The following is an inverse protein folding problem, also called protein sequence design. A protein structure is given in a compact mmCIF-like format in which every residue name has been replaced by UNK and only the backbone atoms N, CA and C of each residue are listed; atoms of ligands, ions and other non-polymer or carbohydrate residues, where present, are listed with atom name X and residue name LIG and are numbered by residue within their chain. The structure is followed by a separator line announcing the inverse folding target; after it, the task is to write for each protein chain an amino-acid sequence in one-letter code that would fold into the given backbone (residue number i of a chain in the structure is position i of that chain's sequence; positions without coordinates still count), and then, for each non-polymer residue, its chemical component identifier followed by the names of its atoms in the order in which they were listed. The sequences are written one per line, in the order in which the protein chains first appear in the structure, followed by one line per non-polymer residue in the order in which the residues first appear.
data_IF_649245226714
#
_entry.id   IF_649245226714
#
_cell.length_a   1.000
_cell.length_b   1.000
_cell.length_c   1.000
_cell.angle_alpha   90.00
_cell.angle_beta   90.00
_cell.angle_gamma   90.00
#
_symmetry.space_group_name_H-M   'P 1'
#
loop_
_entity.id
_entity.type
_entity.pdbx_description
1 polymer ?
#
# COMPACT_ATOMS: atom_id res chain seq x y z
N UNK A 1 -26.78 31.06 16.51
CA UNK A 1 -26.03 30.01 16.22
C UNK A 1 -25.23 29.38 15.39
N UNK A 2 -24.40 29.94 14.77
CA UNK A 2 -23.72 29.33 13.55
C UNK A 2 -23.36 28.02 13.72
N UNK A 3 -23.71 27.03 12.43
CA UNK A 3 -23.08 25.73 12.33
C UNK A 3 -21.94 25.93 11.60
N UNK A 4 -20.69 25.27 11.96
CA UNK A 4 -19.85 25.08 11.16
C UNK A 4 -19.79 24.04 10.05
N UNK A 5 -20.13 24.64 8.55
CA UNK A 5 -20.48 24.05 7.34
C UNK A 5 -18.80 23.56 7.38
N UNK A 6 -18.61 22.09 6.80
CA UNK A 6 -17.77 21.62 6.40
C UNK A 6 -18.27 21.14 4.92
N UNK A 7 -17.73 21.85 4.15
CA UNK A 7 -18.00 22.13 2.57
C UNK A 7 -17.12 20.50 2.22
N UNK A 8 -17.86 19.65 2.30
CA UNK A 8 -18.25 18.44 1.50
C UNK A 8 -17.14 18.42 0.24
N UNK A 9 -15.72 18.29 -0.12
CA UNK A 9 -15.29 18.11 -1.15
C UNK A 9 -16.12 18.03 -2.71
N UNK A 10 -16.78 18.92 -3.52
CA UNK A 10 -16.99 18.77 -4.67
C UNK A 10 -15.77 17.99 -5.42
N UNK A 11 -16.93 17.35 -6.75
CA UNK A 11 -15.60 17.23 -7.70
C UNK A 11 -14.81 18.20 -8.38
N UNK A 12 -13.93 18.07 -9.16
CA UNK A 12 -12.79 19.44 -9.47
C UNK A 12 -13.60 19.58 -10.89
N UNK A 13 -14.66 20.10 -11.47
CA UNK A 13 -15.08 20.20 -12.51
C UNK A 13 -15.22 21.58 -12.77
N UNK A 14 -15.06 22.36 -11.38
CA UNK A 14 -15.37 24.39 -11.80
C UNK A 14 -14.64 25.04 -10.10
N UNK A 15 -13.52 24.87 -9.90
CA UNK A 15 -12.60 25.73 -9.25
C UNK A 15 -11.64 26.35 -9.79
N UNK A 16 -11.28 27.83 -9.92
CA UNK A 16 -10.20 28.42 -11.20
C UNK A 16 -8.89 28.36 -10.09
N UNK A 17 -7.89 28.02 -10.35
CA UNK A 17 -6.70 27.67 -10.29
C UNK A 17 -5.80 28.90 -9.42
N UNK A 18 -6.21 29.22 -7.92
CA UNK A 18 -5.35 29.78 -7.12
C UNK A 18 -4.15 29.36 -6.03
N UNK A 19 -3.05 29.32 -6.13
CA UNK A 19 -2.69 28.32 -5.09
C UNK A 19 -2.63 29.25 -4.13
N UNK A 20 -3.58 28.76 -2.87
CA UNK A 20 -3.61 29.34 -1.06
C UNK A 20 -3.14 28.23 -0.67
N UNK A 21 -2.04 28.14 0.24
CA UNK A 21 -1.95 27.23 1.32
C UNK A 21 -2.97 26.95 2.03
N UNK A 22 -4.10 26.67 1.86
CA UNK A 22 -4.78 25.88 3.07
C UNK A 22 -4.42 24.89 3.50
N UNK A 23 -4.46 25.23 5.08
CA UNK A 23 -4.65 24.59 6.18
C UNK A 23 -5.42 24.28 6.81
N UNK A 24 -5.78 22.21 6.34
CA UNK A 24 -6.55 22.50 7.73
C UNK A 24 -6.05 21.49 9.21
N UNK A 25 -6.60 22.38 10.21
CA UNK A 25 -6.04 21.64 11.27
C UNK A 25 -7.31 20.64 11.52
N UNK A 26 -7.38 19.57 11.64
CA UNK A 26 -8.14 18.45 12.27
C UNK A 26 -7.64 18.50 13.78
N UNK A 27 -8.63 18.13 14.69
CA UNK A 27 -8.46 17.92 16.35
C UNK A 27 -9.21 16.75 16.54
N UNK A 28 -8.55 15.61 16.35
CA UNK A 28 -9.25 14.60 16.75
C UNK A 28 -9.85 14.49 17.87
N UNK A 29 -11.31 14.75 18.49
CA UNK A 29 -12.26 14.89 19.84
C UNK A 29 -12.00 13.32 20.39
N UNK A 30 -10.80 13.78 21.08
CA UNK A 30 -10.76 12.26 22.44
C UNK A 30 -11.79 12.81 23.34
N UNK A 31 -12.73 11.68 23.62
CA UNK A 31 -13.85 12.33 24.42
C UNK A 31 -13.04 11.97 25.86
N UNK A 32 -12.25 12.78 26.54
CA UNK A 32 -11.65 12.67 27.63
C UNK A 32 -11.40 14.09 27.88
N UNK A 33 -12.01 14.78 29.19
CA UNK A 33 -11.85 16.19 29.76
C UNK A 33 -11.71 17.01 29.18
N UNK A 34 -12.46 17.32 29.35
CA UNK A 34 -12.54 19.13 29.60
C UNK A 34 -11.65 20.06 30.29
N UNK A 35 -10.83 20.78 29.74
CA UNK A 35 -9.62 21.74 30.65
C UNK A 35 -8.70 21.68 30.55
N UNK A 36 -8.38 21.32 28.88
CA UNK A 36 -6.17 22.34 28.62
C UNK A 36 -6.44 22.71 27.59
N UNK A 37 -5.85 24.00 27.34
CA UNK A 37 -5.44 24.80 26.26
C UNK A 37 -4.23 24.06 25.60
N UNK A 38 -3.99 22.78 25.73
CA UNK A 38 -2.44 22.09 24.84
C UNK A 38 -3.65 21.25 23.88
N UNK A 39 -3.00 21.14 22.55
CA UNK A 39 -3.17 20.38 21.41
C UNK A 39 -3.50 19.24 21.90
N UNK A 40 -4.47 17.99 21.76
CA UNK A 40 -4.83 17.03 21.90
C UNK A 40 -3.38 16.43 21.37
N UNK A 41 -3.29 15.21 21.88
CA UNK A 41 -1.96 14.38 21.73
C UNK A 41 -1.81 13.91 20.25
N UNK A 42 -3.29 13.91 20.01
CA UNK A 42 -3.78 12.82 18.57
C UNK A 42 -4.22 14.11 17.53
N UNK A 43 -3.88 15.39 17.58
CA UNK A 43 -3.92 16.29 16.58
C UNK A 43 -2.66 16.38 15.71
N UNK A 44 -3.20 16.64 14.43
CA UNK A 44 -2.69 16.74 13.34
C UNK A 44 -2.85 17.74 12.12
N UNK A 45 -1.90 17.90 11.74
CA UNK A 45 -2.14 19.52 10.79
C UNK A 45 -1.92 19.05 8.97
N UNK A 46 -2.93 19.10 8.17
CA UNK A 46 -2.73 18.95 6.87
C UNK A 46 -1.55 20.35 5.96
N UNK A 47 -0.46 19.72 5.46
CA UNK A 47 0.29 20.84 5.37
C UNK A 47 0.44 21.54 3.38
N UNK A 48 -0.40 20.68 3.13
CA UNK A 48 -1.27 21.05 1.83
C UNK A 48 -2.22 20.59 1.24
N UNK A 49 -3.89 21.22 1.49
CA UNK A 49 -4.76 20.32 1.26
C UNK A 49 -5.37 20.61 -0.19
N UNK A 50 -4.44 21.18 -0.84
CA UNK A 50 -5.28 21.17 -2.43
C UNK A 50 -4.68 20.45 -3.17
N UNK A 51 -3.53 19.88 -3.06
CA UNK A 51 -2.90 18.47 -3.75
C UNK A 51 -2.64 17.23 -2.84
N UNK A 52 -3.00 16.18 -2.87
CA UNK A 52 -2.94 14.78 -2.58
C UNK A 52 -1.42 14.55 -3.20
N UNK A 53 -0.39 13.95 -2.00
CA UNK A 53 0.74 13.38 -2.37
C UNK A 53 0.60 12.11 -2.84
N UNK A 54 -0.47 11.37 -3.01
CA UNK A 54 -1.27 10.03 -4.12
C UNK A 54 -2.50 10.26 -4.19
N UNK A 55 -2.99 9.96 -5.53
CA UNK A 55 -4.62 9.63 -5.93
C UNK A 55 -4.48 8.56 -6.33
N UNK A 56 -5.49 7.46 -6.10
CA UNK A 56 -6.16 6.71 -6.67
C UNK A 56 -7.75 6.71 -7.08
N UNK A 57 -8.44 6.33 -7.95
CA UNK A 57 -9.91 5.79 -7.25
C UNK A 57 -9.65 5.61 -5.94
N UNK A 58 -10.87 5.33 -5.25
CA UNK A 58 -10.89 5.03 -4.06
C UNK A 58 -9.97 5.81 -2.91
N UNK A 59 -9.27 6.22 -3.34
CA UNK A 59 -7.99 6.80 -2.01
C UNK A 59 -7.43 8.06 -2.18
N UNK A 60 -7.30 8.92 -1.40
CA UNK A 60 -6.36 10.43 -1.73
C UNK A 60 -5.32 10.22 -0.20
N UNK A 61 -4.18 10.48 -0.49
CA UNK A 61 -3.02 10.83 0.85
C UNK A 61 -2.72 11.90 0.59
N UNK A 62 -2.72 12.77 1.52
CA UNK A 62 -1.97 13.93 1.64
C UNK A 62 -1.01 13.56 3.20
N UNK A 63 0.38 14.95 2.70
CA UNK A 63 1.63 14.82 3.61
C UNK A 63 0.90 15.40 4.81
N UNK A 64 0.85 15.28 6.11
CA UNK A 64 0.56 16.32 6.98
C UNK A 64 1.12 15.80 8.35
N UNK A 65 1.64 16.50 9.64
CA UNK A 65 2.07 17.21 10.11
C UNK A 65 1.75 16.60 11.61
N UNK A 66 2.07 15.39 12.33
CA UNK A 66 1.26 15.00 13.57
C UNK A 66 2.22 15.51 14.86
N UNK A 67 1.49 15.85 16.03
CA UNK A 67 1.95 17.06 17.12
C UNK A 67 2.88 15.90 17.82
N UNK A 68 2.91 14.70 17.57
CA UNK A 68 3.97 14.22 18.33
C UNK A 68 4.71 13.20 17.03
N UNK A 69 4.27 12.53 16.13
CA UNK A 69 5.06 11.85 15.09
C UNK A 69 6.03 12.62 13.96
N UNK A 70 5.34 13.92 14.42
CA UNK A 70 6.22 14.72 13.40
C UNK A 70 5.74 14.49 12.08
N UNK A 71 6.19 13.96 10.72
CA UNK A 71 5.47 13.75 9.70
C UNK A 71 4.93 12.35 9.37
N UNK A 72 3.41 12.35 8.87
CA UNK A 72 2.63 11.22 8.67
C UNK A 72 1.48 11.59 7.19
N UNK A 73 1.14 10.22 7.18
CA UNK A 73 0.53 10.18 5.68
C UNK A 73 -1.26 9.98 6.39
N UNK A 74 -2.17 11.19 5.56
CA UNK A 74 -3.44 11.16 5.69
C UNK A 74 -4.06 10.82 4.75
N UNK A 75 -4.88 9.32 4.75
CA UNK A 75 -5.56 8.94 3.81
C UNK A 75 -7.02 8.86 3.94
N UNK A 76 -7.87 9.32 2.71
CA UNK A 76 -8.72 9.30 3.20
C UNK A 76 -9.55 8.68 1.63
N UNK A 77 -10.46 7.41 2.27
CA UNK A 77 -11.94 6.96 1.49
C UNK A 77 -12.00 8.10 0.14
N UNK A 78 -11.79 8.02 -0.74
CA UNK A 78 -12.78 8.62 -2.05
C UNK A 78 -14.14 8.12 -2.05
N UNK A 79 -15.38 8.79 -2.06
CA UNK A 79 -16.38 8.75 -2.73
C UNK A 79 -16.40 8.94 -4.21
N UNK A 80 -16.64 7.40 -4.82
CA UNK A 80 -16.92 7.68 -5.97
C UNK A 80 -18.53 7.70 -6.55
N UNK A 81 -18.85 7.93 -7.81
CA UNK A 81 -20.63 7.67 -8.43
C UNK A 81 -20.25 6.04 -8.48
N UNK A 82 -21.32 5.73 -7.21
CA UNK A 82 -21.94 3.92 -7.43
C UNK A 82 -21.24 3.11 -6.33
N UNK A 83 -20.56 3.99 -4.77
CA UNK A 83 -20.16 3.51 -3.95
C UNK A 83 -21.22 4.24 -2.70
N UNK A 84 -22.01 3.48 -1.63
CA UNK A 84 -22.57 3.71 -0.70
C UNK A 84 -21.79 4.16 -0.29
N UNK A 85 -22.35 5.23 1.33
CA UNK A 85 -21.43 5.82 2.33
C UNK A 85 -21.49 4.33 3.30
N UNK A 86 -22.36 3.40 3.05
CA UNK A 86 -22.14 2.31 4.27
C UNK A 86 -20.99 1.33 3.21
N UNK A 87 -20.72 1.15 2.28
CA UNK A 87 -19.67 0.71 1.49
C UNK A 87 -18.55 1.22 1.72
N UNK A 88 -18.62 2.73 1.71
CA UNK A 88 -17.03 2.94 2.15
C UNK A 88 -16.92 2.82 3.74
N UNK A 89 -18.34 3.43 4.55
CA UNK A 89 -17.81 3.24 6.11
C UNK A 89 -17.89 1.74 6.79
N UNK A 90 -17.88 0.61 5.79
CA UNK A 90 -17.60 -1.00 5.72
C UNK A 90 -16.10 -1.11 5.92
N UNK A 91 -15.32 -0.51 4.82
CA UNK A 91 -14.22 -0.47 3.68
C UNK A 91 -13.51 -0.26 4.71
N UNK A 92 -13.41 1.72 5.38
CA UNK A 92 -12.68 1.61 6.41
C UNK A 92 -12.78 1.43 7.58
N UNK A 93 -14.21 0.93 8.36
CA UNK A 93 -13.70 -0.15 9.61
C UNK A 93 -13.08 -1.14 9.49
N UNK A 94 -13.44 -1.90 8.45
CA UNK A 94 -12.15 -2.93 8.32
C UNK A 94 -10.98 -2.85 8.06
N UNK A 95 -10.41 -1.75 7.75
CA UNK A 95 -8.62 -1.27 7.73
C UNK A 95 -8.62 -0.99 8.82
N UNK A 96 -9.44 -0.07 9.52
CA UNK A 96 -9.01 0.61 10.95
C UNK A 96 -8.97 -0.48 12.01
N UNK A 97 -10.22 -1.90 11.94
CA UNK A 97 -10.31 -2.78 12.70
C UNK A 97 -9.07 -4.04 12.43
N UNK A 98 -8.61 -4.30 11.40
CA UNK A 98 -7.30 -5.06 10.77
C UNK A 98 -6.13 -4.70 11.32
N UNK A 99 -6.31 -3.04 11.36
CA UNK A 99 -4.56 -2.29 11.32
C UNK A 99 -4.55 -2.35 12.98
N UNK A 100 -5.70 -2.16 14.02
CA UNK A 100 -5.64 -2.63 14.89
C UNK A 100 -5.46 -3.99 15.41
N UNK A 101 -5.69 -4.87 15.07
CA UNK A 101 -5.17 -6.49 15.48
C UNK A 101 -4.08 -6.95 14.77
N UNK A 102 -3.64 -6.49 13.95
CA UNK A 102 -2.24 -6.86 13.37
C UNK A 102 -1.05 -5.88 14.05
N UNK A 103 -0.06 -6.66 14.59
CA UNK A 103 1.33 -6.10 15.43
C UNK A 103 2.57 -6.95 14.49
N UNK A 104 2.68 -6.13 13.74
CA UNK A 104 3.98 -6.20 13.00
C UNK A 104 5.06 -5.34 12.23
N UNK A 105 6.13 -5.33 12.58
CA UNK A 105 7.07 -4.16 12.28
C UNK A 105 6.99 -3.35 10.99
N UNK A 106 6.55 -4.24 10.21
CA UNK A 106 6.50 -3.74 8.37
C UNK A 106 5.22 -3.84 8.05
N UNK A 107 3.80 -3.94 8.89
CA UNK A 107 2.91 -3.48 8.37
C UNK A 107 2.31 -1.96 8.74
N UNK A 108 1.80 -1.23 8.14
CA UNK A 108 2.06 0.47 8.57
C UNK A 108 0.87 0.51 10.05
N UNK A 109 1.38 1.41 10.65
CA UNK A 109 0.56 1.51 12.42
C UNK A 109 0.26 2.68 11.82
N UNK A 110 -1.72 2.71 12.42
CA UNK A 110 -2.60 3.41 12.33
C UNK A 110 -2.33 4.24 13.43
N UNK A 111 -2.17 5.67 13.61
CA UNK A 111 -1.87 6.20 14.74
C UNK A 111 -2.97 7.03 15.19
N UNK A 112 -3.81 7.22 14.24
CA UNK A 112 -5.40 7.62 14.32
C UNK A 112 -6.62 7.60 13.46
N UNK A 113 -7.54 7.54 13.48
CA UNK A 113 -8.64 7.13 12.79
C UNK A 113 -9.50 8.20 12.69
N UNK A 114 -10.46 8.82 12.02
CA UNK A 114 -11.82 9.89 12.22
C UNK A 114 -12.56 9.31 11.24
N UNK A 115 -13.91 8.55 11.73
CA UNK A 115 -15.02 8.41 11.10
C UNK A 115 -15.64 9.41 10.42
N UNK A 116 -15.72 10.58 10.16
CA UNK A 116 -16.53 11.80 10.14
C UNK A 116 -15.74 11.71 8.67
N UNK A 117 -14.63 11.19 8.77
CA UNK A 117 -13.71 11.92 7.09
C UNK A 117 -13.46 10.59 6.28
N UNK A 118 -13.87 9.41 7.41
CA UNK A 118 -13.56 8.10 6.45
C UNK A 118 -11.96 8.13 6.20
N UNK A 119 -11.17 8.88 7.48
CA UNK A 119 -9.98 9.04 7.43
C UNK A 119 -8.77 8.01 8.28
N UNK A 120 -7.54 7.75 7.99
CA UNK A 120 -6.64 7.28 8.78
C UNK A 120 -5.31 8.34 8.65
N UNK A 121 -4.66 8.21 9.59
CA UNK A 121 -3.51 9.16 10.26
C UNK A 121 -2.39 7.55 10.34
N UNK A 122 -1.34 7.66 9.10
CA UNK A 122 -0.75 6.43 9.00
C UNK A 122 0.53 6.91 9.48
N UNK A 123 1.41 5.95 9.72
CA UNK A 123 2.84 6.48 10.33
C UNK A 123 3.96 6.10 8.93
N UNK A 124 4.19 7.46 8.68
CA UNK A 124 5.37 7.09 6.93
C UNK A 124 4.61 7.65 6.08
N UNK A 125 5.52 7.62 4.85
CA UNK A 125 5.15 8.16 3.28
C UNK A 125 5.07 7.61 2.43
N UNK A 126 4.11 7.27 1.30
CA UNK A 126 4.02 6.63 0.10
C UNK A 126 5.04 6.91 -0.82
N UNK A 127 6.76 6.97 -0.43
CA UNK A 127 7.37 7.70 -1.42
C UNK A 127 7.94 6.98 -2.39
N UNK A 128 7.08 5.56 -3.31
CA UNK A 128 7.27 4.95 -3.81
C UNK A 128 6.35 5.87 -5.54
N UNK A 129 5.47 6.44 -4.66
CA UNK A 129 4.64 7.65 -5.47
C UNK A 129 5.80 8.78 -5.84
N UNK A 130 6.52 9.26 -5.39
CA UNK A 130 6.88 10.41 -5.65
C UNK A 130 8.52 10.78 -5.86
N UNK A 131 8.57 9.65 -5.48
CA UNK A 131 10.29 9.70 -5.98
C UNK A 131 10.99 8.61 -7.20
N UNK A 132 10.38 9.50 -8.15
CA UNK A 132 10.56 8.99 -9.54
C UNK A 132 11.05 10.14 -10.74
N UNK A 133 11.43 9.62 -11.52
CA UNK A 133 12.09 10.34 -12.35
C UNK A 133 11.28 10.85 -14.05
N UNK A 134 11.60 11.64 -14.67
CA UNK A 134 10.39 12.60 -15.43
C UNK A 134 10.04 11.11 -16.53
N UNK A 135 10.48 10.37 -16.59
CA UNK A 135 9.84 9.14 -17.55
C UNK A 135 9.34 7.93 -16.19
N UNK A 136 8.94 8.68 -15.03
CA UNK A 136 8.24 7.99 -13.76
C UNK A 136 9.05 6.69 -13.49
N UNK A 137 10.38 6.46 -13.71
CA UNK A 137 10.95 5.23 -13.02
C UNK A 137 11.43 5.14 -11.64
N UNK A 138 11.38 4.44 -10.48
CA UNK A 138 11.84 5.19 -9.65
C UNK A 138 13.23 5.82 -9.24
N UNK A 139 13.33 6.34 -8.53
CA UNK A 139 14.94 7.15 -8.37
C UNK A 139 15.13 6.72 -6.82
N UNK A 140 15.14 5.73 -6.44
CA UNK A 140 15.88 5.61 -4.86
C UNK A 140 16.52 4.50 -5.61
N UNK A 141 17.59 3.74 -4.64
CA UNK A 141 18.53 3.04 -4.35
C UNK A 141 18.39 1.58 -4.48
N UNK A 142 19.30 0.93 -5.06
CA UNK A 142 18.99 -0.65 -5.17
C UNK A 142 19.01 -1.21 -3.74
N UNK A 143 19.69 -0.71 -2.88
CA UNK A 143 19.58 -1.57 -1.12
C UNK A 143 18.02 -1.03 -0.90
N UNK A 144 17.40 0.52 -1.41
CA UNK A 144 16.44 0.64 -0.67
C UNK A 144 14.98 -0.57 -1.07
N UNK A 145 15.41 -1.14 -2.73
CA UNK A 145 15.21 -2.02 -2.95
C UNK A 145 14.78 -3.31 -2.39
N UNK A 146 15.98 -3.72 -2.15
CA UNK A 146 15.94 -4.60 -1.01
C UNK A 146 15.73 -4.43 0.44
N UNK A 147 15.69 -3.81 0.44
CA UNK A 147 15.08 -3.75 2.27
C UNK A 147 13.35 -3.66 1.91
N UNK A 148 12.69 -2.96 0.78
CA UNK A 148 11.65 -2.92 0.38
C UNK A 148 11.17 -4.58 0.53
N UNK A 149 11.98 -5.03 -0.57
CA UNK A 149 11.31 -6.82 -1.12
C UNK A 149 11.93 -7.63 0.57
N UNK A 150 12.11 -7.56 1.46
CA UNK A 150 12.55 -7.98 2.42
C UNK A 150 11.39 -8.13 3.08
N UNK A 151 11.26 -6.57 3.67
CA UNK A 151 10.10 -6.13 4.40
C UNK A 151 8.96 -6.19 4.30
N UNK A 152 8.70 -6.17 3.23
CA UNK A 152 7.04 -6.14 2.86
C UNK A 152 6.93 -8.06 2.29
N UNK A 153 7.75 -8.63 2.13
CA UNK A 153 7.68 -10.16 2.22
C UNK A 153 7.23 -10.49 3.33
N UNK A 154 8.03 -10.04 4.46
CA UNK A 154 8.09 -10.66 5.92
C UNK A 154 6.75 -9.97 6.53
N UNK A 155 6.23 -9.11 5.84
CA UNK A 155 4.90 -8.80 6.35
C UNK A 155 3.56 -9.32 5.75
N UNK A 156 4.17 -10.06 4.70
CA UNK A 156 3.12 -10.79 3.79
C UNK A 156 3.14 -12.43 4.57
N UNK A 157 4.53 -12.70 4.65
CA UNK A 157 4.74 -14.01 5.58
C UNK A 157 3.74 -14.30 6.69
N UNK A 158 3.59 -13.15 7.43
CA UNK A 158 2.63 -12.83 8.61
C UNK A 158 0.77 -12.54 8.37
N UNK A 159 0.77 -12.42 7.62
CA UNK A 159 -0.10 -11.59 7.11
C UNK A 159 -0.91 -13.22 6.30
N UNK A 160 -0.03 -13.95 5.33
CA UNK A 160 -0.91 -15.60 5.07
C UNK A 160 -0.39 -16.91 6.54
N UNK A 161 0.22 -16.76 7.09
CA UNK A 161 1.02 -17.79 7.50
C UNK A 161 0.24 -17.51 9.00
N UNK A 162 0.54 -16.70 9.81
CA UNK A 162 -0.60 -15.92 10.91
C UNK A 162 -1.53 -16.14 11.35
N UNK A 163 -2.39 -14.83 10.40
CA UNK A 163 -3.23 -14.44 10.22
C UNK A 163 -4.53 -14.92 9.36
N UNK A 164 -3.76 -15.89 8.53
CA UNK A 164 -4.19 -17.03 7.35
C UNK A 164 -4.79 -16.03 6.20
N UNK A 165 -4.86 -14.53 6.08
CA UNK A 165 -5.66 -13.60 5.42
C UNK A 165 -4.65 -13.42 4.13
N UNK A 166 -4.91 -13.01 2.82
CA UNK A 166 -4.31 -11.95 1.35
C UNK A 166 -4.46 -10.78 1.79
N UNK A 167 -3.66 -9.84 1.49
CA UNK A 167 -3.80 -8.57 1.63
C UNK A 167 -4.58 -7.95 0.54
N UNK A 168 -4.65 -8.46 -1.09
CA UNK A 168 -5.62 -8.21 -2.22
C UNK A 168 -4.79 -6.53 -2.88
N UNK A 169 -3.68 -6.09 -2.16
CA UNK A 169 -3.66 -4.64 -2.61
C UNK A 169 -2.63 -4.23 -2.62
N UNK A 170 -1.04 -5.30 -2.25
CA UNK A 170 -0.22 -4.43 -2.14
C UNK A 170 0.25 -3.80 -4.23
N UNK A 171 0.33 -2.64 -3.46
CA UNK A 171 0.80 -1.68 -4.35
C UNK A 171 2.03 -0.60 -4.01
N UNK A 172 2.41 0.24 -4.86
CA UNK A 172 3.46 1.65 -4.42
C UNK A 172 2.61 2.27 -3.35
N UNK A 173 1.00 2.79 -3.85
CA UNK A 173 0.04 3.90 -3.06
C UNK A 173 0.24 3.05 -1.71
N UNK A 174 -0.05 1.28 -1.42
CA UNK A 174 -0.23 1.30 -0.19
C UNK A 174 0.78 0.84 0.92
N UNK A 175 2.45 0.57 -0.09
CA UNK A 175 3.89 0.76 0.76
C UNK A 175 4.15 2.36 1.22
N UNK A 176 4.18 2.56 2.24
CA UNK A 176 4.88 3.92 3.26
C UNK A 176 6.22 3.32 3.72
N UNK A 177 7.18 4.48 3.46
CA UNK A 177 8.51 4.41 4.35
C UNK A 177 8.29 5.81 5.50
N UNK A 178 9.40 5.18 6.35
CA UNK A 178 9.68 5.84 7.98
C UNK A 178 10.58 5.68 8.18
N UNK A 179 11.82 7.09 7.96
CA UNK A 179 13.14 6.05 7.86
C UNK A 179 14.01 4.93 7.33
N UNK A 180 14.51 3.90 7.57
CA UNK A 180 14.84 2.94 6.77
C UNK A 180 13.63 1.61 6.36
N UNK A 181 12.57 1.64 7.48
CA UNK A 181 11.46 1.22 7.58
C UNK A 181 10.13 1.62 6.39
N UNK A 182 10.21 0.26 5.61
CA UNK A 182 8.44 0.33 4.62
C UNK A 182 8.01 -0.72 5.41
N UNK A 183 6.48 -0.18 5.31
CA UNK A 183 5.52 -1.17 5.61
C UNK A 183 4.40 -0.93 4.76
N UNK A 184 3.36 -2.10 4.90
CA UNK A 184 2.08 -2.56 4.24
C UNK A 184 1.04 -1.87 4.75
N UNK A 185 0.04 -0.79 3.98
CA UNK A 185 -1.04 -0.77 4.50
C UNK A 185 -2.34 -0.83 3.41
N UNK A 186 -3.62 -0.22 3.84
CA UNK A 186 -4.34 -1.04 3.09
C UNK A 186 -4.82 -2.02 3.09
N UNK A 187 -4.89 -2.34 4.79
CA UNK A 187 -5.88 -3.68 5.01
C UNK A 187 -6.74 -3.60 4.37
N UNK A 188 -7.46 -4.44 3.28
CA UNK A 188 -8.54 -4.67 2.92
C UNK A 188 -9.22 -5.97 3.67
N UNK A 189 -9.17 -6.37 4.90
CA UNK A 189 -9.30 -7.84 5.11
C UNK A 189 -10.93 -7.96 4.89
N UNK A 190 -11.49 -8.09 3.38
CA UNK A 190 -12.77 -8.46 2.77
C UNK A 190 -12.75 -10.07 3.36
N UNK A 191 -13.66 -10.44 3.89
CA UNK A 191 -14.72 -11.65 4.08
C UNK A 191 -15.80 -11.29 3.11
N UNK A 192 -15.05 -11.47 1.79
CA UNK A 192 -16.03 -11.44 0.54
C UNK A 192 -16.82 -12.73 0.02
N UNK A 193 -17.38 -13.36 1.50
CA UNK A 193 -18.17 -14.28 0.90
C UNK A 193 -19.10 -14.36 -0.37
N UNK A 194 -19.37 -13.11 -0.79
CA UNK A 194 -20.78 -12.56 -1.60
C UNK A 194 -20.54 -12.63 -2.89
N UNK A 195 -18.81 -13.04 -3.36
CA UNK A 195 -18.88 -13.06 -5.18
C UNK A 195 -18.87 -11.72 -5.34
N UNK A 196 -19.20 -10.83 -4.46
CA UNK A 196 -19.10 -9.60 -5.82
C UNK A 196 -17.68 -8.83 -5.54
N UNK A 197 -17.28 -9.06 -7.01
CA UNK A 197 -15.95 -8.36 -7.77
C UNK A 197 -15.85 -6.94 -7.58
N UNK A 198 -15.63 -6.56 -6.33
CA UNK A 198 -15.17 -5.31 -6.18
C UNK A 198 -13.98 -4.87 -6.46
N UNK A 199 -14.51 -4.43 -8.32
CA UNK A 199 -13.19 -4.48 -9.20
C UNK A 199 -12.64 -3.09 -8.72
N UNK A 200 -11.60 -3.41 -8.08
CA UNK A 200 -10.38 -2.27 -7.32
C UNK A 200 -10.02 -1.66 -8.72
N UNK A 201 -10.92 -0.77 -9.61
CA UNK A 201 -10.03 0.59 -10.75
C UNK A 201 -9.01 1.15 -9.71
N UNK A 202 -7.65 0.43 -11.00
CA UNK A 202 -6.46 0.99 -10.52
C UNK A 202 -5.37 0.09 -10.53
N UNK A 203 -6.23 -1.05 -9.22
CA UNK A 203 -5.45 -2.23 -9.08
C UNK A 203 -5.05 -3.33 -9.91
N UNK A 204 -5.64 -3.09 -11.29
CA UNK A 204 -5.29 -3.84 -12.16
C UNK A 204 -4.29 -4.35 -13.14
N UNK A 205 -3.32 -3.12 -12.74
CA UNK A 205 -2.19 -3.28 -13.04
C UNK A 205 -0.82 -3.95 -12.00
N UNK A 206 -1.75 -4.26 -11.18
CA UNK A 206 -0.90 -5.27 -9.95
C UNK A 206 -1.63 -6.61 -9.72
N UNK A 207 -2.98 -6.97 -10.28
CA UNK A 207 -3.43 -7.71 -9.86
C UNK A 207 -2.85 -8.97 -10.71
N UNK A 208 -2.96 -10.44 -10.15
CA UNK A 208 -2.72 -11.32 -10.88
C UNK A 208 -3.12 -11.64 -12.26
N UNK A 209 -2.88 -12.67 -13.05
CA UNK A 209 -3.68 -13.07 -14.46
C UNK A 209 -4.79 -13.46 -13.95
N UNK A 210 -4.70 -14.77 -13.12
CA UNK A 210 -6.07 -15.63 -12.80
C UNK A 210 -7.12 -14.55 -11.77
N UNK A 211 -7.05 -13.79 -11.13
CA UNK A 211 -7.74 -12.55 -10.80
C UNK A 211 -8.35 -11.67 -11.88
N UNK A 212 -8.61 -11.10 -13.16
CA UNK A 212 -8.39 -10.61 -14.45
C UNK A 212 -9.30 -11.43 -15.50
N UNK A 213 -8.61 -12.27 -15.36
CA UNK A 213 -8.78 -13.35 -16.56
C UNK A 213 -10.21 -14.84 -16.28
N UNK A 214 -10.58 -14.49 -14.74
CA UNK A 214 -11.18 -15.16 -14.60
C UNK A 214 -11.58 -16.69 -14.83
N UNK A 215 -10.03 -17.55 -14.88
CA UNK A 215 -9.62 -19.38 -15.32
C UNK A 215 -10.35 -19.46 -13.93
N UNK A 216 -11.61 -20.29 -14.48
CA UNK A 216 -11.86 -21.01 -13.19
C UNK A 216 -10.87 -21.33 -11.69
N UNK A 217 -11.13 -20.89 -10.53
CA UNK A 217 -10.20 -21.33 -9.79
C UNK A 217 -10.77 -23.27 -9.60
N UNK A 218 -9.46 -23.71 -9.84
CA UNK A 218 -9.71 -25.17 -9.43
C UNK A 218 -10.35 -25.47 -7.99
N UNK A 219 -11.34 -26.43 -8.01
CA UNK A 219 -11.85 -26.40 -6.40
C UNK A 219 -10.73 -26.05 -5.35
N UNK A 220 -10.82 -24.87 -4.65
CA UNK A 220 -9.55 -24.85 -3.57
C UNK A 220 -9.29 -25.23 -2.70
N UNK A 221 -8.46 -26.49 -2.80
CA UNK A 221 -7.83 -27.89 -1.94
C UNK A 221 -6.96 -27.19 -0.95
N UNK A 222 -6.06 -25.65 -1.40
CA UNK A 222 -6.15 -25.58 -0.15
C UNK A 222 -6.54 -23.64 -0.33
N UNK A 223 -7.01 -23.31 0.83
CA UNK A 223 -7.51 -21.68 0.88
C UNK A 223 -6.52 -20.59 0.90
N UNK A 224 -5.12 -20.85 0.47
CA UNK A 224 -3.91 -20.47 0.35
C UNK A 224 -3.37 -19.63 -1.03
N UNK A 225 -4.43 -20.23 -2.41
CA UNK A 225 -4.43 -19.88 -3.62
C UNK A 225 -3.90 -18.23 -3.80
N UNK A 226 -5.40 -17.16 -3.16
CA UNK A 226 -5.60 -15.81 -2.70
C UNK A 226 -3.92 -15.34 -2.81
N UNK A 227 -3.45 -15.42 -0.97
CA UNK A 227 -1.97 -15.00 -0.56
C UNK A 227 -0.99 -15.28 -1.86
N UNK A 228 -1.01 -16.23 -3.08
CA UNK A 228 0.16 -15.88 -4.43
C UNK A 228 -0.25 -14.80 -5.08
N UNK A 229 -1.44 -13.48 -5.11
CA UNK A 229 -2.21 -12.98 -5.82
C UNK A 229 -0.81 -11.50 -5.29
N UNK A 230 -0.88 -11.70 -4.21
CA UNK A 230 -0.08 -10.77 -3.28
C UNK A 230 1.53 -10.73 -3.68
N UNK A 231 1.63 -12.15 -3.54
CA UNK A 231 3.32 -12.46 -4.33
C UNK A 231 3.29 -11.63 -5.48
N UNK A 232 2.41 -12.03 -6.61
CA UNK A 232 2.54 -11.39 -7.76
C UNK A 232 2.55 -10.22 -7.97
N UNK A 233 1.29 -9.33 -7.12
CA UNK A 233 1.60 -7.63 -7.00
C UNK A 233 2.83 -7.20 -6.43
N UNK A 234 3.44 -7.86 -5.45
CA UNK A 234 4.54 -7.07 -4.98
C UNK A 234 5.71 -7.46 -5.86
N UNK A 235 5.74 -8.68 -6.73
CA UNK A 235 7.12 -8.81 -7.73
C UNK A 235 6.77 -7.48 -8.73
N UNK A 236 5.22 -6.95 -9.38
CA UNK A 236 5.36 -5.78 -10.35
C UNK A 236 5.68 -4.78 -9.71
N UNK A 237 5.53 -4.83 -8.26
CA UNK A 237 5.74 -3.70 -7.59
C UNK A 237 7.24 -3.31 -7.30
N UNK A 238 7.89 -4.21 -7.62
CA UNK A 238 9.47 -4.81 -7.15
C UNK A 238 10.09 -4.33 -8.81
N UNK A 239 9.30 -4.80 -9.43
CA UNK A 239 9.90 -4.62 -11.05
C UNK A 239 9.95 -3.05 -11.00
N UNK A 240 8.86 -2.14 -10.97
CA UNK A 240 9.22 -0.92 -10.71
C UNK A 240 10.03 -0.31 -10.02
N UNK A 241 10.64 -0.98 -8.78
CA UNK A 241 11.75 -0.43 -7.91
C UNK A 241 13.06 -0.63 -8.65
N UNK A 242 13.35 -1.91 -8.72
CA UNK A 242 14.82 -2.09 -9.87
C UNK A 242 14.65 -1.58 -11.41
N UNK A 243 13.80 -0.65 -11.68
CA UNK A 243 13.86 -0.14 -12.47
C UNK A 243 13.24 -0.61 -13.86
N UNK A 244 12.76 -1.86 -14.01
CA UNK A 244 12.76 -2.35 -15.52
C UNK A 244 11.35 -2.03 -15.50
N UNK A 245 10.23 -1.82 -15.40
CA UNK A 245 9.18 -1.15 -15.42
C UNK A 245 9.17 0.42 -15.19
N UNK A 246 8.50 1.43 -15.52
CA UNK A 246 8.20 2.71 -15.17
C UNK A 246 7.00 2.10 -13.92
N UNK A 247 6.36 3.17 -13.48
CA UNK A 247 5.31 3.22 -12.45
C UNK A 247 3.45 3.17 -13.39
N UNK A 248 3.40 1.50 -13.06
CA UNK A 248 2.13 1.12 -13.57
C UNK A 248 1.02 2.42 -13.55
N UNK A 249 1.01 2.92 -12.90
CA UNK A 249 -0.35 3.87 -12.70
C UNK A 249 -0.22 5.10 -13.96
N UNK A 250 0.70 5.35 -14.07
CA UNK A 250 0.98 6.63 -15.46
C UNK A 250 0.58 5.93 -16.70
N UNK A 251 0.18 4.76 -16.83
CA UNK A 251 -0.18 4.30 -18.00
C UNK A 251 -1.42 4.79 -18.24
N UNK A 252 -1.79 5.78 -19.60
CA UNK A 252 -2.91 6.24 -19.68
C UNK A 252 -3.52 5.48 -21.10
N UNK A 253 -4.45 4.78 -20.42
CA UNK A 253 -5.52 4.18 -21.44
C UNK A 253 -6.47 3.56 -21.39
N UNK A 254 -7.78 3.28 -21.86
CA UNK A 254 -8.89 2.03 -20.89
C UNK A 254 -7.76 0.50 -21.49
N UNK A 255 -7.72 -0.21 -19.81
CA UNK A 255 -6.89 -1.45 -19.81
C UNK A 255 -7.20 -2.34 -20.97
N UNK A 256 -7.94 -2.42 -22.05
CA UNK A 256 -8.07 -3.11 -22.53
C UNK A 256 -7.15 -3.89 -23.66
N UNK A 257 -6.49 -2.63 -23.77
CA UNK A 257 -5.07 -2.11 -24.83
C UNK A 257 -3.48 -2.32 -24.01
N UNK A 258 -3.46 -1.41 -22.95
CA UNK A 258 -2.30 -1.47 -22.51
C UNK A 258 -1.94 -2.84 -21.55
N UNK A 259 -3.10 -3.58 -20.82
CA UNK A 259 -3.08 -4.93 -20.11
C UNK A 259 -1.86 -5.74 -21.14
N UNK A 260 -2.51 -6.14 -22.05
CA UNK A 260 -1.63 -7.21 -23.01
C UNK A 260 -0.57 -6.64 -23.11
N UNK A 261 0.08 -5.27 -23.59
CA UNK A 261 1.82 -4.85 -23.95
C UNK A 261 1.98 -4.91 -22.14
N UNK A 262 1.67 -4.97 -21.25
CA UNK A 262 2.16 -4.59 -19.80
C UNK A 262 2.66 -6.45 -19.51
N UNK A 263 1.72 -7.52 -19.57
CA UNK A 263 1.70 -8.77 -20.02
C UNK A 263 2.97 -9.34 -20.74
N UNK A 264 3.15 -8.37 -21.86
CA UNK A 264 4.03 -8.56 -22.92
C UNK A 264 5.49 -8.36 -22.36
N UNK A 265 5.23 -6.83 -21.61
CA UNK A 265 6.62 -6.62 -21.03
C UNK A 265 6.96 -7.64 -19.87
N UNK A 266 5.81 -7.99 -18.85
CA UNK A 266 6.11 -8.94 -18.16
C UNK A 266 6.68 -9.94 -18.65
N UNK A 267 6.10 -10.29 -19.53
CA UNK A 267 6.72 -11.62 -20.26
C UNK A 267 8.12 -11.59 -21.04
N UNK A 268 8.34 -10.52 -21.63
CA UNK A 268 9.31 -9.19 -22.00
C UNK A 268 10.74 -9.76 -20.88
N UNK A 269 10.17 -9.54 -19.85
CA UNK A 269 11.09 -9.23 -19.10
C UNK A 269 11.59 -10.84 -18.13
N UNK A 270 10.71 -11.70 -18.15
CA UNK A 270 10.55 -13.01 -18.38
C UNK A 270 11.43 -13.74 -19.08
N UNK A 271 11.26 -13.35 -20.50
CA UNK A 271 11.90 -14.04 -21.41
C UNK A 271 13.70 -13.37 -21.54
N UNK A 272 13.87 -12.64 -21.23
CA UNK A 272 14.98 -11.48 -21.51
C UNK A 272 15.56 -12.02 -20.75
N UNK A 273 15.81 -12.33 -19.16
CA UNK A 273 15.73 -12.52 -17.74
C UNK A 273 16.07 -14.38 -17.55
N UNK A 274 15.60 -15.35 -18.69
CA UNK A 274 15.79 -16.79 -18.76
C UNK A 274 16.61 -17.35 -18.16
N UNK A 275 18.28 -16.96 -18.68
CA UNK A 275 19.31 -17.07 -18.10
C UNK A 275 20.22 -16.67 -16.73
N UNK A 276 19.67 -15.29 -16.69
CA UNK A 276 20.53 -14.75 -15.41
C UNK A 276 19.93 -14.86 -13.59
N UNK A 277 19.19 -15.96 -13.74
CA UNK A 277 19.06 -16.53 -12.48
C UNK A 277 19.77 -16.10 -11.37
N UNK A 278 21.33 -15.52 -11.89
CA UNK A 278 22.20 -15.50 -11.05
C UNK A 278 22.25 -14.14 -10.24
N UNK A 279 21.44 -13.30 -10.78
CA UNK A 279 20.89 -11.76 -10.21
C UNK A 279 19.87 -12.40 -9.31
N UNK A 280 20.11 -12.03 -8.19
CA UNK A 280 19.06 -12.48 -6.86
C UNK A 280 18.17 -11.40 -7.50
N UNK A 281 17.50 -10.11 -7.34
CA UNK A 281 16.13 -9.63 -7.78
C UNK A 281 15.85 -9.92 -8.76
N UNK A 282 16.34 -10.59 -10.13
CA UNK A 282 15.75 -10.61 -11.36
C UNK A 282 15.41 -12.59 -11.00
N UNK A 283 15.97 -13.27 -10.14
CA UNK A 283 15.36 -14.62 -9.57
C UNK A 283 14.37 -14.25 -8.74
N UNK A 284 14.04 -13.39 -7.79
CA UNK A 284 12.85 -13.04 -6.99
C UNK A 284 11.64 -12.23 -8.12
N UNK A 285 11.81 -11.54 -9.03
CA UNK A 285 10.69 -11.63 -9.73
C UNK A 285 10.75 -12.68 -10.68
N UNK A 286 10.72 -13.18 -11.31
CA UNK A 286 10.74 -14.81 -12.31
C UNK A 286 9.83 -15.39 -11.29
N UNK A 287 10.32 -15.75 -10.11
CA UNK A 287 9.49 -16.53 -9.07
C UNK A 287 8.31 -15.95 -8.79
N UNK A 288 8.28 -14.74 -8.11
CA UNK A 288 6.80 -14.07 -8.00
C UNK A 288 5.76 -13.85 -9.20
N UNK A 289 6.21 -13.56 -10.11
CA UNK A 289 5.94 -13.25 -11.55
C UNK A 289 5.28 -14.43 -12.64
N UNK A 290 5.41 -15.68 -11.76
CA UNK A 290 5.17 -16.63 -12.89
C UNK A 290 3.40 -16.89 -13.08
N UNK A 291 2.55 -16.89 -13.92
CA UNK A 291 1.11 -16.72 -14.21
C UNK A 291 0.67 -17.34 -13.92
N UNK A 292 1.27 -19.26 -13.36
CA UNK A 292 0.59 -19.85 -12.60
C UNK A 292 0.35 -19.76 -11.11
N UNK A 293 -1.01 -19.92 -10.67
CA UNK A 293 -0.38 -19.70 -9.09
C UNK A 293 0.34 -20.98 -8.76
N UNK A 294 -0.39 -21.98 -9.08
CA UNK A 294 0.32 -23.39 -8.56
C UNK A 294 2.25 -23.37 -8.55
N UNK A 295 2.69 -22.33 -9.66
CA UNK A 295 3.95 -22.97 -9.57
C UNK A 295 4.61 -21.75 -9.18
N UNK A 296 4.09 -20.91 -8.90
CA UNK A 296 4.22 -18.78 -8.03
C UNK A 296 4.63 -19.67 -6.48
N UNK A 297 5.84 -18.89 -6.47
CA UNK A 297 6.20 -19.12 -5.29
C UNK A 297 4.91 -18.37 -4.03
N UNK A 298 5.50 -19.13 -3.02
CA UNK A 298 4.80 -18.44 -1.86
C UNK A 298 5.60 -17.01 -1.42
N UNK A 299 4.94 -16.19 -0.23
CA UNK A 299 5.73 -15.30 0.33
C UNK A 299 6.64 -15.79 1.40
N UNK A 300 6.42 -16.97 2.11
CA UNK A 300 7.91 -17.22 2.46
C UNK A 300 8.96 -17.75 1.79
N UNK A 301 8.57 -18.14 0.87
CA UNK A 301 9.96 -18.78 -0.29
C UNK A 301 10.61 -17.42 -1.18
N UNK A 302 9.12 -16.37 -1.32
CA UNK A 302 10.08 -15.14 -1.84
C UNK A 302 10.33 -14.94 -0.57
N UNK A 303 10.48 -14.46 0.42
CA UNK A 303 11.23 -14.14 1.63
C UNK A 303 12.80 -14.74 1.99
N UNK A 304 12.63 -16.32 2.05
CA UNK A 304 13.86 -16.81 1.97
C UNK A 304 14.71 -16.50 0.95
N UNK A 305 14.26 -16.24 -0.66
CA UNK A 305 14.84 -15.85 -1.59
C UNK A 305 15.38 -14.13 -1.74
N UNK A 306 14.93 -13.63 -1.13
CA UNK A 306 15.49 -12.28 -0.64
C UNK A 306 16.54 -12.32 0.29
N UNK A 307 16.29 -13.16 1.15
CA UNK A 307 17.35 -13.32 2.97
C UNK A 307 18.90 -13.85 2.12
N UNK A 308 18.50 -14.52 1.24
CA UNK A 308 19.60 -15.97 0.47
C UNK A 308 19.64 -14.95 -0.81
N UNK A 309 19.51 -13.99 -1.47
CA UNK A 309 19.83 -13.49 -2.62
C UNK A 309 20.71 -11.85 -2.05
N UNK A 310 20.46 -11.68 -0.75
CA UNK A 310 20.80 -10.56 0.17
C UNK A 310 21.34 -10.16 1.19
N UNK A 311 22.45 -11.61 1.31
CA UNK A 311 22.93 -11.66 3.01
C UNK A 311 23.41 -10.50 3.71
N UNK A 312 24.33 -9.48 2.56
CA UNK A 312 24.98 -8.51 3.57
C UNK A 312 23.27 -7.42 3.98
N UNK A 313 22.54 -7.24 3.31
CA UNK A 313 21.62 -6.56 4.40
C UNK A 313 20.68 -6.98 5.32
N UNK A 314 20.24 -8.68 5.01
CA UNK A 314 19.21 -9.03 5.55
C UNK A 314 19.64 -9.21 7.09
N UNK A 315 20.45 -9.58 7.45
CA UNK A 315 20.69 -9.63 8.84
C UNK A 315 20.69 -8.18 10.12
N UNK A 316 20.79 -7.12 9.06
CA UNK A 316 21.08 -6.06 9.35
C UNK A 316 19.56 -5.00 9.54
N UNK A 317 18.62 -5.60 8.43
CA UNK A 317 17.56 -5.18 8.57
C UNK A 317 16.50 -6.12 9.28
N UNK A 318 16.55 -7.39 9.31
CA UNK A 318 15.48 -8.33 10.27
C UNK A 318 16.29 -7.70 11.56
N UNK A 319 17.12 -7.48 12.31
CA UNK A 319 17.58 -7.12 13.71
C UNK A 319 17.13 -6.12 13.90
N UNK A 320 17.42 -4.89 12.92
CA UNK A 320 17.23 -3.44 13.33
C UNK A 320 15.63 -3.04 13.29
N UNK A 321 14.73 -4.47 12.66
CA UNK A 321 13.52 -4.16 13.16
C UNK A 321 12.73 -5.01 14.74
N UNK A 322 13.63 -5.97 15.22
CA UNK A 322 13.46 -6.23 16.57
C UNK A 322 13.80 -5.03 17.76
N UNK A 323 14.87 -4.30 17.10
CA UNK A 323 15.09 -3.14 18.26
C UNK A 323 14.91 -1.84 18.08
N UNK A 324 13.78 -1.64 17.08
CA UNK A 324 12.82 -0.71 16.99
C UNK A 324 11.46 -0.75 17.84
N UNK A 325 11.42 -2.01 18.03
CA UNK A 325 9.83 -2.20 18.71
C UNK A 325 10.08 -2.44 20.55
N UNK A 326 11.91 -2.54 20.55
CA UNK A 326 11.53 -2.48 22.19
C UNK A 326 11.87 -1.12 22.84
N UNK A 327 12.08 -0.23 21.90
CA UNK A 327 12.33 1.46 22.37
C UNK A 327 11.00 2.35 22.01
N UNK A 328 10.02 1.74 21.39
CA UNK A 328 8.35 2.43 21.93
C UNK A 328 7.87 1.79 22.78
N UNK A 329 8.54 0.71 23.71
CA UNK A 329 7.40 -0.12 24.97
C UNK A 329 7.42 0.93 26.13
N UNK A 330 8.79 1.91 26.12
CA UNK A 330 8.87 2.82 27.43
C UNK A 330 9.27 4.36 27.22
N UNK A 331 7.76 5.13 27.20
CA UNK A 331 7.64 6.33 26.84
C UNK A 331 6.30 6.73 26.90
#
# INVERSE_FOLDING_TARGET
MTEPTAEIFKSPSSMPMSGRHTTLRIRSISVSKRGAQRPPSDSYKLSSVGLPTCQSTSTRVFRGRHAQHRLVSIKFVVHHAGNSIQQLAQRWCSEVSAARRTNHPFLTKVLSADARLLSLCLDGQPILLYNKDDKNYFTGTLDEGRQLCIQIASGLVFLHSEIGKPHLAVNPSNIFKRGEIFSLSGFQMTEDRSGSNIAFDGMEWYAAPEHIFGEQAAPQEDGHEDAKKDVFSLAITLAYVWRCIPLPDTFSGPMRLPRAQWLRNIEHIRQTNIGRNADPAMNILLRGLDPKPKTRCSSRKLLELAIDGFEDSAEVILKASVAGATVGAVG
#
